data_IF_975512608124
#
_entry.id   IF_975512608124
#
_cell.length_a   1.000
_cell.length_b   1.000
_cell.length_c   1.000
_cell.angle_alpha   90.00
_cell.angle_beta   90.00
_cell.angle_gamma   90.00
#
_symmetry.space_group_name_H-M   'P 1'
#
loop_
_entity.id
_entity.type
_entity.pdbx_description
1 polymer ?
#
# COMPACT_ATOMS: atom_id res chain seq x y z
N UNK A 1 -11.33 26.25 -46.50
CA UNK A 1 -10.72 26.12 -44.80
C UNK A 1 -10.77 25.36 -43.90
N UNK A 2 -12.51 24.43 -44.05
CA UNK A 2 -13.08 23.95 -42.90
C UNK A 2 -12.26 22.58 -42.50
N UNK A 3 -12.09 21.78 -43.66
CA UNK A 3 -10.66 20.86 -43.30
C UNK A 3 -9.23 21.02 -42.48
N UNK A 4 -8.79 22.46 -42.62
CA UNK A 4 -7.53 22.12 -41.43
C UNK A 4 -8.15 22.75 -40.24
N UNK A 5 -9.58 23.07 -39.75
CA UNK A 5 -9.93 23.30 -38.46
C UNK A 5 -10.35 22.16 -37.90
N UNK A 6 -10.57 21.00 -38.49
CA UNK A 6 -10.88 19.80 -38.24
C UNK A 6 -9.33 19.12 -37.79
N UNK A 7 -8.73 19.45 -38.44
CA UNK A 7 -7.15 18.63 -38.03
C UNK A 7 -6.18 19.54 -37.27
N UNK A 8 -6.39 21.14 -36.86
CA UNK A 8 -5.84 21.63 -35.67
C UNK A 8 -6.83 20.73 -34.74
N UNK A 9 -7.91 20.68 -34.51
CA UNK A 9 -8.98 20.55 -33.51
C UNK A 9 -8.57 19.34 -32.94
N UNK A 10 -8.31 17.92 -33.74
CA UNK A 10 -7.81 16.95 -33.77
C UNK A 10 -6.22 16.75 -32.77
N UNK A 11 -5.42 17.70 -33.02
CA UNK A 11 -4.54 17.27 -32.72
C UNK A 11 -4.29 18.35 -31.33
N UNK A 12 -5.21 19.42 -31.43
CA UNK A 12 -4.94 20.09 -30.15
C UNK A 12 -5.95 18.95 -28.75
N UNK A 13 -6.94 18.25 -29.53
CA UNK A 13 -7.81 17.15 -28.11
C UNK A 13 -6.74 16.21 -28.07
N UNK A 14 -5.38 15.51 -28.85
CA UNK A 14 -4.72 14.59 -28.34
C UNK A 14 -3.47 15.39 -27.33
N UNK A 15 -3.25 16.90 -27.64
CA UNK A 15 -2.43 17.43 -27.40
C UNK A 15 -2.52 17.76 -25.61
N UNK A 16 -4.26 17.90 -25.44
CA UNK A 16 -4.56 18.44 -24.07
C UNK A 16 -4.70 16.98 -23.25
N UNK A 17 -5.21 15.48 -23.94
CA UNK A 17 -5.83 14.33 -23.42
C UNK A 17 -4.14 14.07 -23.03
N UNK A 18 -2.69 14.14 -23.51
CA UNK A 18 -1.43 13.95 -23.28
C UNK A 18 -1.25 14.84 -22.05
N UNK A 19 -1.42 16.03 -22.34
CA UNK A 19 -1.22 16.91 -20.89
C UNK A 19 -1.63 16.41 -19.57
N UNK A 20 -2.92 16.28 -19.87
CA UNK A 20 -4.02 15.91 -18.40
C UNK A 20 -3.37 14.50 -18.02
N UNK A 21 -2.96 13.52 -19.10
CA UNK A 21 -2.58 12.12 -18.75
C UNK A 21 -1.12 12.48 -17.49
N UNK A 22 -0.45 13.74 -18.09
CA UNK A 22 0.91 13.64 -17.19
C UNK A 22 0.54 13.74 -15.69
N UNK A 23 -0.87 15.20 -16.05
CA UNK A 23 -1.05 15.64 -14.72
C UNK A 23 -1.69 14.48 -13.74
N UNK A 24 -1.96 13.83 -13.86
CA UNK A 24 -2.62 12.77 -13.57
C UNK A 24 -1.99 11.74 -12.99
N UNK A 25 -0.69 11.64 -13.60
CA UNK A 25 0.51 10.78 -13.28
C UNK A 25 1.15 11.24 -12.02
N UNK A 26 1.40 12.98 -12.07
CA UNK A 26 2.17 13.50 -10.89
C UNK A 26 1.41 13.46 -9.40
N UNK A 27 0.19 13.29 -9.45
CA UNK A 27 -0.14 12.67 -7.74
C UNK A 27 0.25 11.67 -7.33
N UNK A 28 0.47 10.35 -8.47
CA UNK A 28 0.55 9.14 -7.54
C UNK A 28 2.14 8.44 -7.69
N UNK A 29 3.33 9.63 -8.36
CA UNK A 29 4.48 9.32 -8.41
C UNK A 29 5.29 10.37 -8.06
N UNK A 30 4.78 10.81 -6.79
CA UNK A 30 5.84 11.92 -6.52
C UNK A 30 5.58 12.13 -4.86
N UNK A 31 5.04 10.73 -4.07
CA UNK A 31 5.42 10.80 -2.36
C UNK A 31 5.65 9.59 -1.98
N UNK A 32 6.21 8.40 -2.11
CA UNK A 32 6.47 7.42 -1.37
C UNK A 32 7.87 6.70 -1.04
N UNK A 33 8.90 7.47 -1.18
CA UNK A 33 9.88 6.83 -0.93
C UNK A 33 10.93 7.32 0.17
N UNK A 34 10.22 8.39 0.70
CA UNK A 34 10.88 9.30 1.87
C UNK A 34 9.79 9.13 3.30
N UNK A 35 8.31 9.06 3.05
CA UNK A 35 7.73 8.89 4.27
C UNK A 35 7.18 7.70 4.80
N UNK A 36 8.19 6.45 4.47
CA UNK A 36 8.14 5.48 5.09
C UNK A 36 8.93 5.11 5.96
N UNK A 37 10.35 5.81 6.49
CA UNK A 37 11.14 5.73 7.24
C UNK A 37 11.55 5.93 8.80
N UNK A 38 10.13 6.82 8.51
CA UNK A 38 9.37 7.36 10.05
C UNK A 38 8.27 6.55 10.43
N UNK A 39 7.69 5.83 9.63
CA UNK A 39 6.47 5.49 9.95
C UNK A 39 6.23 3.81 10.50
N UNK A 40 7.80 3.02 10.19
CA UNK A 40 7.67 1.97 10.70
C UNK A 40 8.23 1.79 12.27
N UNK A 41 8.27 2.79 13.16
CA UNK A 41 8.40 2.81 14.30
C UNK A 41 7.41 2.73 15.58
N UNK A 42 6.07 3.12 14.94
CA UNK A 42 5.50 3.31 15.79
C UNK A 42 3.73 2.74 15.76
N UNK A 43 3.65 1.38 15.11
CA UNK A 43 2.70 1.20 15.26
C UNK A 43 2.41 -0.74 14.85
N UNK A 44 3.17 -1.46 15.90
CA UNK A 44 2.84 -3.02 16.04
C UNK A 44 2.92 -2.60 17.59
N UNK A 45 1.50 -3.57 17.67
CA UNK A 45 0.89 -3.85 19.21
C UNK A 45 2.36 -4.63 20.06
N UNK A 46 2.94 -3.75 19.90
CA UNK A 46 4.43 -4.38 20.72
C UNK A 46 3.87 -4.70 22.67
N UNK A 47 3.99 -5.75 23.43
CA UNK A 47 3.56 -5.98 24.32
C UNK A 47 4.80 -5.90 24.70
N UNK A 48 5.64 -5.23 25.71
CA UNK A 48 7.01 -4.97 26.22
C UNK A 48 6.82 -5.66 27.66
N UNK A 49 7.24 -6.78 27.71
CA UNK A 49 7.27 -7.60 28.77
C UNK A 49 9.16 -8.23 28.37
N UNK A 50 10.18 -7.66 29.75
CA UNK A 50 11.36 -7.91 29.60
C UNK A 50 11.97 -7.96 28.18
N UNK A 51 13.03 -6.90 28.09
CA UNK A 51 13.70 -6.34 27.36
C UNK A 51 13.90 -7.59 25.68
N UNK A 52 13.25 -7.84 25.29
CA UNK A 52 12.73 -7.84 23.83
C UNK A 52 11.55 -7.35 23.58
N UNK A 53 11.68 -7.00 21.85
CA UNK A 53 10.00 -7.04 21.46
C UNK A 53 9.35 -8.02 20.97
N UNK A 54 8.01 -8.65 22.21
CA UNK A 54 7.74 -9.62 21.87
C UNK A 54 5.93 -8.64 21.04
N UNK A 55 5.87 -9.66 19.74
CA UNK A 55 5.05 -8.96 18.52
C UNK A 55 4.33 -10.20 18.55
N UNK A 56 2.97 -9.47 18.90
CA UNK A 56 1.83 -10.52 18.60
C UNK A 56 1.49 -10.95 16.87
N UNK A 57 1.50 -12.43 16.55
CA UNK A 57 1.98 -12.75 15.87
C UNK A 57 0.39 -13.84 15.22
N UNK A 58 0.00 -14.65 14.47
CA UNK A 58 -1.16 -15.28 13.72
C UNK A 58 -0.85 -16.34 13.13
N UNK A 59 -1.20 -17.55 13.34
CA UNK A 59 -0.92 -19.15 12.42
C UNK A 59 -2.44 -19.17 11.25
N UNK A 60 -3.32 -19.09 11.64
CA UNK A 60 -4.49 -19.19 10.96
C UNK A 60 -5.18 -17.91 10.84
N UNK A 61 -4.70 -17.77 9.11
CA UNK A 61 -5.51 -16.56 8.75
C UNK A 61 -6.39 -16.89 7.41
N UNK A 62 -7.07 -15.91 6.86
CA UNK A 62 -7.30 -16.04 5.25
C UNK A 62 -7.04 -15.36 4.75
N UNK A 63 -6.06 -15.59 3.78
CA UNK A 63 -5.23 -14.93 2.36
C UNK A 63 -6.12 -13.63 1.98
N UNK A 64 -5.03 -12.67 1.81
CA UNK A 64 -5.67 -11.43 0.78
C UNK A 64 -6.18 -11.75 -0.19
N UNK A 65 -7.30 -11.03 -0.66
CA UNK A 65 -7.78 -10.71 -1.82
C UNK A 65 -8.38 -10.07 -2.41
N UNK A 66 -8.67 -9.49 -3.78
CA UNK A 66 -8.97 -8.16 -4.23
C UNK A 66 -10.28 -7.60 -3.86
N UNK A 67 -11.17 -8.16 -3.08
CA UNK A 67 -12.77 -8.41 -3.29
C UNK A 67 -12.94 -8.11 -1.39
N UNK A 68 -11.82 -8.25 -0.51
CA UNK A 68 -12.20 -7.55 0.76
C UNK A 68 -10.80 -6.66 0.94
N UNK A 69 -11.85 -5.67 2.11
CA UNK A 69 -10.21 -4.93 2.80
C UNK A 69 -9.93 -6.22 3.40
N UNK A 70 -8.15 -5.79 3.84
CA UNK A 70 -7.61 -6.98 4.57
C UNK A 70 -6.75 -5.96 5.67
N UNK A 71 -6.07 -6.56 6.75
CA UNK A 71 -5.39 -6.06 7.56
C UNK A 71 -4.20 -6.39 7.59
N UNK A 72 -2.79 -5.17 8.02
CA UNK A 72 -1.81 -6.06 8.28
C UNK A 72 -1.20 -6.88 9.62
N UNK A 73 -0.84 -7.91 9.80
CA UNK A 73 -0.85 -8.88 10.88
C UNK A 73 0.64 -9.50 10.71
N UNK A 74 1.30 -9.70 11.70
CA UNK A 74 2.47 -10.60 12.11
C UNK A 74 2.20 -12.03 12.00
N UNK A 75 3.13 -13.09 11.02
CA UNK A 75 2.46 -14.14 11.03
C UNK A 75 3.50 -15.11 11.74
N UNK A 76 3.10 -15.76 12.95
CA UNK A 76 4.16 -16.64 13.22
C UNK A 76 5.31 -17.61 12.96
N UNK A 77 5.22 -17.95 11.70
CA UNK A 77 5.71 -18.87 11.12
C UNK A 77 7.30 -18.43 10.64
N UNK A 78 7.31 -17.17 10.07
CA UNK A 78 8.71 -16.00 10.05
C UNK A 78 8.43 -14.90 10.30
N UNK A 79 7.47 -14.80 11.58
CA UNK A 79 8.01 -13.44 12.62
C UNK A 79 7.74 -12.14 11.35
N UNK A 80 7.02 -11.98 10.18
CA UNK A 80 6.84 -10.94 9.29
C UNK A 80 6.14 -10.36 9.30
N UNK A 81 5.97 -9.41 8.87
CA UNK A 81 4.66 -8.58 8.35
C UNK A 81 3.74 -9.55 7.34
N UNK A 82 2.75 -10.53 7.29
CA UNK A 82 1.80 -10.40 5.91
C UNK A 82 0.40 -9.94 6.25
N UNK A 83 -0.18 -10.12 4.90
CA UNK A 83 -1.04 -9.02 5.23
C UNK A 83 -2.70 -10.78 4.84
N UNK A 84 -4.12 -9.95 5.36
CA UNK A 84 -4.96 -11.07 5.47
C UNK A 84 -6.53 -10.92 6.53
N UNK A 85 -7.01 -11.60 6.45
CA UNK A 85 -8.36 -11.61 7.56
C UNK A 85 -8.53 -12.27 8.24
N UNK A 86 -9.10 -12.51 9.27
CA UNK A 86 -9.85 -13.80 10.05
C UNK A 86 -8.84 -14.33 10.82
N UNK A 87 -8.19 -13.36 11.66
CA UNK A 87 -7.27 -13.63 12.06
C UNK A 87 -7.22 -14.55 13.59
N UNK A 88 -6.56 -15.67 14.01
CA UNK A 88 -7.18 -16.79 14.80
C UNK A 88 -5.74 -17.05 15.44
N UNK A 89 -5.78 -17.51 16.54
CA UNK A 89 -4.89 -18.37 16.86
C UNK A 89 -3.63 -17.12 17.72
N UNK A 90 -3.39 -16.20 17.95
CA UNK A 90 -2.91 -15.26 18.63
C UNK A 90 -1.97 -16.42 19.39
N UNK A 91 -0.73 -15.44 18.85
CA UNK A 91 0.15 -16.36 19.59
C UNK A 91 1.32 -14.72 19.54
N UNK A 92 3.03 -15.32 20.48
CA UNK A 92 3.76 -13.98 20.38
C UNK A 92 5.08 -14.60 19.83
N UNK A 93 5.61 -13.94 19.38
CA UNK A 93 7.31 -13.82 18.76
C UNK A 93 8.07 -13.18 19.06
N UNK A 94 9.15 -13.32 19.72
CA UNK A 94 10.23 -12.24 19.99
C UNK A 94 11.24 -12.63 19.20
N UNK A 95 11.20 -11.15 18.52
CA UNK A 95 12.13 -10.79 17.60
C UNK A 95 13.58 -10.06 17.72
#
# INVERSE_FOLDING_TARGET
MKKNIMKVALVAAVAAMAGYGVYAHQTKEMMSDVMLENVEALATDESIEGGGITLICYTTFTPADWFHEDQYFINCDNCMRDKGRDLRDRSECNR
#
